data_IF_303525205185
#
_entry.id   IF_303525205185
#
_cell.length_a   1.000
_cell.length_b   1.000
_cell.length_c   1.000
_cell.angle_alpha   90.00
_cell.angle_beta   90.00
_cell.angle_gamma   90.00
#
_symmetry.space_group_name_H-M   'P 1'
#
loop_
_entity.id
_entity.type
_entity.pdbx_description
1 polymer ?
#
# COMPACT_ATOMS: atom_id res chain seq x y z
N UNK A 1 35.82 -10.84 -2.83
CA UNK A 1 34.89 -10.52 -1.69
C UNK A 1 35.34 -9.06 -1.14
N UNK A 2 34.32 -7.99 -1.77
CA UNK A 2 34.45 -6.70 -2.07
C UNK A 2 33.16 -6.58 -0.99
N UNK A 3 33.50 -6.04 0.55
CA UNK A 3 32.52 -5.01 1.01
C UNK A 3 32.56 -3.65 0.10
N UNK A 4 31.18 -3.49 -0.05
CA UNK A 4 31.02 -2.21 -0.14
C UNK A 4 30.33 -1.48 1.13
N UNK A 5 31.50 -0.97 1.34
CA UNK A 5 30.50 0.02 2.19
C UNK A 5 29.64 1.47 1.81
N UNK A 6 28.45 1.29 1.85
CA UNK A 6 27.63 2.44 1.12
C UNK A 6 27.83 3.72 2.87
N UNK A 7 28.69 4.21 2.58
CA UNK A 7 28.43 5.68 3.37
C UNK A 7 27.18 6.90 3.06
N UNK A 8 26.49 6.06 4.35
CA UNK A 8 25.52 7.41 4.92
C UNK A 8 25.71 7.93 5.77
N UNK A 9 26.50 9.62 5.28
CA UNK A 9 26.81 10.39 5.76
C UNK A 9 25.60 11.22 6.39
N UNK A 10 24.76 10.95 7.46
CA UNK A 10 23.60 11.65 8.15
C UNK A 10 24.77 12.69 8.69
N UNK A 11 24.65 13.58 7.94
CA UNK A 11 25.08 14.94 8.93
C UNK A 11 24.00 15.74 9.58
N UNK A 12 24.89 15.40 11.10
CA UNK A 12 23.65 15.37 12.06
C UNK A 12 24.32 17.11 12.56
N UNK A 13 23.51 18.17 12.32
CA UNK A 13 23.34 19.34 11.89
C UNK A 13 22.80 19.49 14.00
N UNK A 14 23.12 21.02 14.12
CA UNK A 14 23.71 21.17 15.21
C UNK A 14 22.17 21.83 15.89
N UNK A 15 21.41 21.38 15.92
CA UNK A 15 20.06 21.50 16.71
C UNK A 15 19.25 20.30 17.00
N UNK A 16 19.06 19.67 17.91
CA UNK A 16 18.37 18.60 18.36
C UNK A 16 16.98 19.14 18.64
N UNK A 17 16.32 19.60 18.14
CA UNK A 17 15.17 19.93 17.88
C UNK A 17 13.97 18.66 17.99
N UNK A 18 13.87 18.52 19.53
CA UNK A 18 12.66 16.58 19.38
C UNK A 18 11.54 17.08 18.96
N UNK A 19 11.90 16.37 18.28
CA UNK A 19 10.22 16.56 17.59
C UNK A 19 9.23 15.23 17.76
N UNK A 20 7.89 15.75 17.41
CA UNK A 20 6.75 15.01 18.20
C UNK A 20 6.59 13.64 17.47
N UNK A 21 6.66 13.76 16.02
CA UNK A 21 6.45 12.68 14.64
C UNK A 21 7.99 12.48 14.06
N UNK A 22 8.55 10.92 13.85
CA UNK A 22 9.59 11.00 13.10
C UNK A 22 9.15 10.49 11.39
N UNK A 23 8.44 11.48 10.63
CA UNK A 23 8.13 11.01 9.16
C UNK A 23 9.45 10.56 8.23
N UNK A 24 9.39 9.19 7.77
CA UNK A 24 10.59 8.96 7.11
C UNK A 24 10.93 10.16 5.98
N UNK A 25 10.74 10.74 5.23
CA UNK A 25 10.41 11.23 4.34
C UNK A 25 10.55 13.08 4.69
N UNK A 26 11.41 13.88 4.23
CA UNK A 26 11.74 15.00 4.06
C UNK A 26 9.97 15.74 3.62
N UNK A 27 9.54 16.79 4.33
CA UNK A 27 8.57 17.70 3.71
C UNK A 27 8.33 17.93 2.25
N UNK A 28 9.36 18.48 1.68
CA UNK A 28 9.53 18.36 0.17
C UNK A 28 9.39 17.68 -0.70
N UNK A 29 10.04 16.69 -0.19
CA UNK A 29 10.26 15.04 -0.65
C UNK A 29 8.64 15.07 -0.90
N UNK A 30 7.66 14.79 0.05
CA UNK A 30 6.51 14.64 0.19
C UNK A 30 5.37 15.39 -0.62
N UNK A 31 5.67 16.74 -0.56
CA UNK A 31 4.68 17.36 -1.31
C UNK A 31 4.87 17.08 -2.93
N UNK A 32 6.64 17.14 -3.13
CA UNK A 32 6.55 16.65 -4.64
C UNK A 32 5.98 15.47 -4.97
N UNK A 33 5.64 14.59 -4.11
CA UNK A 33 5.12 13.34 -3.86
C UNK A 33 3.21 13.44 -4.57
N UNK A 34 2.99 14.17 -3.83
CA UNK A 34 1.86 14.46 -3.51
C UNK A 34 1.33 15.55 -4.45
N UNK A 35 1.96 16.05 -5.28
CA UNK A 35 1.53 17.58 -6.66
C UNK A 35 1.70 16.23 -7.88
N UNK A 36 2.29 14.69 -7.59
CA UNK A 36 1.55 14.22 -8.62
C UNK A 36 0.09 13.36 -8.10
N UNK A 37 -0.40 13.34 -7.40
CA UNK A 37 -1.27 12.58 -7.13
C UNK A 37 -2.39 13.77 -7.12
N UNK A 38 -3.86 13.02 -7.72
CA UNK A 38 -5.46 14.22 -7.71
C UNK A 38 -5.46 14.62 -6.24
N UNK A 39 -5.54 15.86 -6.06
CA UNK A 39 -6.40 16.47 -5.19
C UNK A 39 -8.10 16.79 -5.49
N UNK A 40 -7.91 16.40 -3.74
CA UNK A 40 -9.57 15.76 -3.83
C UNK A 40 -10.45 17.28 -3.59
N UNK A 41 -11.60 17.09 -3.70
CA UNK A 41 -12.71 18.28 -3.40
C UNK A 41 -13.25 17.53 -2.03
N UNK A 42 -13.65 18.53 -0.77
CA UNK A 42 -13.76 18.34 0.31
C UNK A 42 -14.76 17.53 0.51
N UNK A 43 -15.06 16.55 1.02
CA UNK A 43 -16.23 15.46 1.51
C UNK A 43 -16.87 15.57 2.93
N UNK A 44 -17.49 15.57 3.67
CA UNK A 44 -18.21 15.00 5.25
C UNK A 44 -17.39 13.83 5.55
N UNK A 45 -18.02 13.13 4.54
CA UNK A 45 -17.77 11.20 4.92
C UNK A 45 -16.15 10.99 4.74
N UNK A 46 -15.37 11.62 4.25
CA UNK A 46 -13.81 11.46 3.85
C UNK A 46 -13.27 13.00 3.59
N UNK A 47 -13.13 13.23 5.07
CA UNK A 47 -12.19 15.03 5.33
C UNK A 47 -11.18 14.49 5.53
N UNK A 48 -10.94 13.79 6.07
CA UNK A 48 -9.42 13.23 5.91
C UNK A 48 -8.51 12.89 4.97
N UNK A 49 -9.27 12.25 3.79
CA UNK A 49 -8.31 12.22 2.38
C UNK A 49 -8.11 13.47 1.82
N UNK A 50 -7.09 13.94 1.40
CA UNK A 50 -6.91 15.12 0.41
C UNK A 50 -6.29 14.86 -0.88
N UNK A 51 -6.08 13.59 -1.12
CA UNK A 51 -5.55 13.11 -2.43
C UNK A 51 -5.80 11.63 -2.44
N UNK A 52 -5.61 11.36 -4.01
CA UNK A 52 -5.61 10.49 -4.47
C UNK A 52 -5.17 9.58 -5.81
N UNK A 53 -4.75 8.59 -5.94
CA UNK A 53 -4.17 8.06 -7.06
C UNK A 53 -4.92 7.95 -8.67
N UNK A 54 -5.62 8.35 -8.41
CA UNK A 54 -6.83 8.82 -9.41
C UNK A 54 -6.95 7.07 -10.58
N UNK A 55 -6.45 6.45 -9.62
CA UNK A 55 -6.66 4.82 -10.16
C UNK A 55 -8.10 4.03 -10.77
N UNK A 56 -8.27 3.50 -11.48
CA UNK A 56 -9.53 2.88 -11.53
C UNK A 56 -9.21 1.22 -11.46
N UNK A 57 -9.63 0.41 -10.94
CA UNK A 57 -9.42 -1.31 -10.77
C UNK A 57 -10.29 -1.70 -11.78
N UNK A 58 -9.79 -2.64 -12.82
CA UNK A 58 -10.10 -3.36 -13.59
C UNK A 58 -11.64 -4.09 -13.13
N UNK A 59 -12.41 -4.44 -14.34
CA UNK A 59 -13.86 -5.54 -14.12
C UNK A 59 -13.11 -7.18 -13.27
N UNK A 60 -13.96 -7.26 -12.59
CA UNK A 60 -13.49 -8.54 -12.00
C UNK A 60 -13.41 -10.11 -13.24
N UNK A 61 -13.85 -9.30 -14.31
CA UNK A 61 -13.99 -10.48 -15.39
C UNK A 61 -12.77 -10.80 -16.05
N UNK A 62 -12.30 -9.16 -16.19
CA UNK A 62 -10.65 -9.32 -16.84
C UNK A 62 -9.46 -10.06 -16.25
N UNK A 63 -8.64 -10.45 -16.74
CA UNK A 63 -7.58 -11.54 -16.68
C UNK A 63 -6.38 -11.39 -15.43
N UNK A 64 -5.88 -12.35 -14.95
CA UNK A 64 -5.46 -11.73 -14.09
C UNK A 64 -3.83 -11.17 -14.23
N UNK A 65 -3.15 -10.94 -15.35
CA UNK A 65 -2.34 -10.82 -16.06
C UNK A 65 -2.44 -9.17 -16.36
N UNK A 66 -3.89 -8.81 -17.09
CA UNK A 66 -3.95 -7.62 -16.83
C UNK A 66 -4.36 -6.41 -15.97
N UNK A 67 -5.15 -7.72 -14.89
CA UNK A 67 -4.57 -7.04 -13.55
C UNK A 67 -3.74 -6.09 -13.17
N UNK A 68 -2.49 -6.79 -13.04
CA UNK A 68 -1.45 -6.55 -12.85
C UNK A 68 -0.96 -5.48 -13.80
N UNK A 69 -0.83 -5.63 -15.32
CA UNK A 69 0.11 -4.48 -15.93
C UNK A 69 -1.03 -3.51 -15.57
N UNK A 70 -2.31 -3.44 -14.93
CA UNK A 70 -3.19 -2.13 -14.77
C UNK A 70 -2.55 -1.58 -13.69
N UNK A 71 -1.26 -1.98 -12.46
CA UNK A 71 -1.40 -1.70 -11.77
C UNK A 71 -2.69 -2.09 -10.43
N UNK A 72 -3.50 -2.64 -10.76
CA UNK A 72 -4.79 -3.12 -10.01
C UNK A 72 -4.05 -3.52 -8.34
N UNK A 73 -2.21 -4.00 -8.24
CA UNK A 73 -2.14 -4.67 -7.16
C UNK A 73 -0.70 -3.82 -6.80
N UNK A 74 -0.83 -2.39 -6.93
CA UNK A 74 0.30 -1.80 -6.59
C UNK A 74 0.08 -0.98 -5.34
N UNK A 75 1.09 -0.81 -4.46
CA UNK A 75 0.87 -0.23 -3.20
C UNK A 75 0.18 1.06 -3.17
N UNK A 76 -0.44 0.85 -2.34
CA UNK A 76 -1.46 2.64 -2.33
C UNK A 76 -0.82 3.42 -1.23
N UNK A 77 -0.13 3.98 -2.19
CA UNK A 77 1.00 4.78 -1.41
C UNK A 77 0.88 6.25 -1.16
N UNK A 78 -0.82 6.78 -1.60
CA UNK A 78 -1.36 8.22 -1.24
C UNK A 78 -1.99 8.45 0.17
N UNK A 79 -2.12 6.98 1.17
CA UNK A 79 -2.37 7.48 1.98
C UNK A 79 -0.97 7.86 3.02
N UNK A 80 0.05 6.91 2.80
CA UNK A 80 1.43 7.32 3.83
C UNK A 80 1.77 8.71 3.18
N UNK A 81 2.35 8.80 2.07
CA UNK A 81 2.28 10.52 1.28
C UNK A 81 1.73 11.73 2.36
N UNK A 82 0.40 11.06 2.59
CA UNK A 82 -0.37 12.04 3.39
C UNK A 82 -0.72 11.81 4.75
N UNK A 83 -0.23 10.85 5.51
CA UNK A 83 0.38 10.21 6.82
C UNK A 83 1.81 11.33 6.83
N UNK A 84 2.83 11.34 6.48
CA UNK A 84 4.02 11.86 6.60
C UNK A 84 3.73 13.52 6.29
N UNK A 85 2.41 13.92 5.72
CA UNK A 85 2.43 15.30 5.77
C UNK A 85 1.41 15.97 6.93
N UNK A 86 0.90 14.95 7.08
CA UNK A 86 0.42 15.66 8.47
C UNK A 86 1.38 15.53 9.93
N UNK A 87 2.23 14.51 9.74
CA UNK A 87 3.46 14.59 11.07
C UNK A 87 4.46 15.38 10.59
N UNK A 88 4.87 16.33 9.59
CA UNK A 88 5.19 17.79 9.40
C UNK A 88 4.64 18.61 10.33
N UNK A 89 3.05 18.65 9.78
CA UNK A 89 2.41 19.41 10.21
C UNK A 89 2.21 19.48 11.41
N UNK A 90 2.02 18.70 11.84
CA UNK A 90 1.79 18.35 13.36
C UNK A 90 3.24 18.83 14.64
N UNK A 91 4.99 18.34 14.01
CA UNK A 91 5.57 18.36 14.58
C UNK A 91 6.02 20.08 14.37
N UNK A 92 5.56 20.91 13.16
CA UNK A 92 5.66 22.18 12.61
C UNK A 92 4.85 23.12 14.50
N UNK A 93 3.27 22.17 14.81
CA UNK A 93 2.37 22.46 15.82
C UNK A 93 3.08 22.46 17.09
N UNK A 94 4.01 21.53 17.24
CA UNK A 94 4.55 20.94 18.36
C UNK A 94 5.44 22.34 18.79
N UNK A 95 6.15 22.48 18.04
CA UNK A 95 7.66 23.52 17.75
C UNK A 95 6.89 24.79 18.39
N UNK A 96 5.43 24.85 17.84
CA UNK A 96 4.99 25.99 17.74
C UNK A 96 4.02 26.47 19.30
N UNK A 97 3.69 25.11 19.77
CA UNK A 97 3.11 25.11 21.32
C UNK A 97 4.54 25.32 22.46
N UNK A 98 5.45 25.52 22.14
CA UNK A 98 6.66 25.67 23.02
C UNK A 98 7.39 24.57 23.85
N UNK A 99 6.63 23.18 23.37
CA UNK A 99 6.62 22.04 23.64
C UNK A 99 5.54 21.50 25.28
N UNK A 100 4.68 22.67 24.67
CA UNK A 100 3.13 22.64 25.94
C UNK A 100 2.11 21.15 25.38
N UNK A 101 2.38 20.07 25.87
CA UNK A 101 1.30 18.95 26.01
C UNK A 101 -0.22 19.77 25.66
N UNK A 102 -0.68 20.50 26.38
CA UNK A 102 -1.73 20.67 26.71
C UNK A 102 -2.32 21.83 25.36
N UNK A 103 -1.56 22.49 25.19
CA UNK A 103 -1.91 23.51 24.14
C UNK A 103 -2.01 22.65 22.53
N UNK A 104 -0.67 21.57 22.83
CA UNK A 104 -0.47 20.92 21.62
C UNK A 104 -1.77 20.20 21.28
N UNK A 105 -2.62 19.34 22.19
CA UNK A 105 -3.67 18.13 22.12
C UNK A 105 -5.05 19.14 21.60
N UNK A 106 -5.06 20.29 22.09
CA UNK A 106 -6.16 21.14 21.92
C UNK A 106 -5.82 21.89 20.58
N UNK A 107 -4.98 21.81 19.86
CA UNK A 107 -4.72 22.30 18.48
C UNK A 107 -4.76 21.18 17.28
N UNK A 108 -4.20 20.05 17.84
CA UNK A 108 -3.83 19.58 17.01
C UNK A 108 -5.01 18.29 16.87
N UNK A 109 -6.17 18.14 17.65
CA UNK A 109 -7.08 17.12 17.58
C UNK A 109 -7.70 16.56 16.03
N UNK A 110 -8.00 17.48 15.25
CA UNK A 110 -8.24 17.26 13.89
C UNK A 110 -7.55 16.51 13.27
N UNK A 111 -6.30 16.68 13.16
CA UNK A 111 -5.07 16.33 12.34
C UNK A 111 -4.64 14.88 12.95
N UNK A 112 -4.73 14.81 14.37
CA UNK A 112 -4.27 13.31 15.49
C UNK A 112 -5.24 12.40 14.63
N UNK A 113 -7.00 12.69 14.72
CA UNK A 113 -7.91 11.87 13.97
C UNK A 113 -7.63 12.32 12.66
N UNK A 114 -7.15 12.73 11.48
CA UNK A 114 -6.35 12.87 10.29
C UNK A 114 -5.56 11.35 10.07
N UNK A 115 -4.79 11.50 11.12
CA UNK A 115 -3.61 10.80 10.47
C UNK A 115 -3.36 9.34 10.89
N UNK A 116 -4.56 9.24 12.23
CA UNK A 116 -5.13 7.88 12.64
C UNK A 116 -6.31 7.23 11.43
N UNK A 117 -6.98 8.04 10.57
CA UNK A 117 -7.89 7.66 9.86
C UNK A 117 -7.09 6.83 8.57
N UNK A 118 -6.11 7.82 8.31
CA UNK A 118 -5.38 7.63 6.90
C UNK A 118 -4.53 6.16 7.19
N UNK A 119 -3.77 6.00 8.12
CA UNK A 119 -2.66 4.91 8.63
C UNK A 119 -3.71 3.59 8.85
N UNK A 120 -5.06 3.66 9.86
CA UNK A 120 -6.24 2.32 9.61
C UNK A 120 -6.83 2.24 8.17
N UNK A 121 -7.16 3.44 7.34
CA UNK A 121 -7.00 3.15 5.89
C UNK A 121 -6.07 2.55 4.81
N UNK A 122 -4.72 2.45 5.28
CA UNK A 122 -3.86 2.33 4.36
C UNK A 122 -3.64 0.61 4.69
N UNK A 123 -3.73 0.38 6.52
CA UNK A 123 -3.20 -1.15 6.69
C UNK A 123 -4.31 -1.62 6.02
N UNK A 124 -5.48 -1.32 6.09
CA UNK A 124 -6.92 -2.33 5.42
C UNK A 124 -6.88 -2.13 3.73
N UNK A 125 -6.74 -1.40 3.30
CA UNK A 125 -6.26 -1.47 1.95
C UNK A 125 -5.12 -2.37 1.48
N UNK A 126 -4.03 -2.02 2.12
CA UNK A 126 -2.84 -2.94 1.87
C UNK A 126 -3.16 -4.33 2.28
N UNK A 127 -4.04 -4.50 3.17
CA UNK A 127 -4.43 -6.41 3.86
C UNK A 127 -4.71 -6.54 2.15
N UNK A 128 -6.27 -5.67 2.25
CA UNK A 128 -7.35 -6.38 1.02
C UNK A 128 -6.29 -6.53 -0.68
N UNK A 129 -5.59 -5.77 -0.42
CA UNK A 129 -4.57 -6.00 -1.85
C UNK A 129 -3.82 -7.36 -1.73
N UNK A 130 -3.25 -7.05 -0.64
CA UNK A 130 -2.40 -8.34 -0.57
C UNK A 130 -3.38 -9.87 -0.51
N UNK A 131 -4.58 -10.22 0.18
CA UNK A 131 -5.14 -11.02 0.30
C UNK A 131 -5.86 -10.78 -1.19
N UNK A 132 -6.39 -9.92 -1.92
CA UNK A 132 -6.47 -10.39 -3.15
C UNK A 132 -5.64 -10.84 -3.99
N UNK A 133 -4.44 -10.18 -3.74
CA UNK A 133 -3.14 -11.08 -4.46
C UNK A 133 -3.28 -12.43 -4.29
N UNK A 134 -2.92 -13.23 -3.36
CA UNK A 134 -2.97 -14.59 -2.87
C UNK A 134 -4.04 -15.07 -3.52
N UNK A 135 -5.87 -14.90 -3.62
CA UNK A 135 -7.03 -15.01 -4.04
C UNK A 135 -6.70 -15.22 -5.52
N UNK A 136 -5.89 -14.16 -6.50
CA UNK A 136 -6.47 -14.55 -8.12
C UNK A 136 -5.33 -15.50 -8.41
N UNK A 137 -4.11 -15.67 -7.65
CA UNK A 137 -2.75 -17.08 -7.82
C UNK A 137 -3.58 -18.42 -7.21
N UNK A 138 -4.45 -18.15 -6.44
CA UNK A 138 -5.03 -19.23 -6.20
C UNK A 138 -6.21 -19.86 -7.28
N UNK A 139 -6.57 -18.89 -7.56
CA UNK A 139 -8.09 -18.98 -8.38
C UNK A 139 -7.50 -19.08 -9.95
N UNK A 140 -6.26 -18.76 -10.74
CA UNK A 140 -5.67 -18.87 -11.93
C UNK A 140 -4.59 -19.97 -11.83
N UNK A 141 -4.33 -20.55 -11.13
CA UNK A 141 -3.02 -21.67 -10.78
C UNK A 141 -3.65 -22.44 -9.54
N UNK A 142 -3.17 -23.74 -10.42
CA UNK A 142 -3.24 -25.01 -9.33
C UNK A 142 -2.26 -24.87 -8.32
N UNK A 143 -1.71 -24.22 -7.49
CA UNK A 143 -0.47 -23.51 -6.88
C UNK A 143 -1.15 -23.42 -5.10
N UNK A 144 -0.55 -24.62 -4.14
CA UNK A 144 -0.77 -24.13 -2.83
C UNK A 144 0.01 -22.56 -2.22
N UNK A 145 -0.39 -22.24 -1.05
CA UNK A 145 0.72 -21.10 -0.37
C UNK A 145 1.63 -21.15 -0.23
N UNK A 146 2.18 -22.59 -0.02
CA UNK A 146 3.28 -22.94 0.19
C UNK A 146 4.63 -22.59 -0.86
N UNK A 147 4.32 -23.28 -1.70
CA UNK A 147 4.76 -23.16 -2.98
C UNK A 147 5.05 -21.77 -3.14
N UNK A 148 3.62 -20.52 -3.33
CA UNK A 148 3.58 -19.52 -3.67
C UNK A 148 4.78 -18.64 -3.01
N UNK A 149 4.71 -18.86 -1.73
CA UNK A 149 5.43 -17.97 -0.77
C UNK A 149 6.84 -18.61 -1.03
N UNK A 150 7.48 -19.76 -1.59
CA UNK A 150 8.65 -19.96 -2.46
C UNK A 150 8.82 -19.34 -3.14
N UNK A 151 7.94 -19.40 -4.28
CA UNK A 151 8.33 -18.44 -5.54
C UNK A 151 8.40 -16.91 -5.34
N UNK A 152 7.72 -16.55 -4.57
CA UNK A 152 8.02 -15.07 -3.86
C UNK A 152 9.21 -14.87 -3.38
N UNK A 153 9.73 -15.78 -2.58
CA UNK A 153 11.28 -15.57 -2.39
C UNK A 153 12.18 -15.47 -3.08
N UNK A 154 12.01 -16.52 -4.24
CA UNK A 154 12.84 -16.88 -4.82
C UNK A 154 12.83 -15.42 -6.57
N UNK A 155 11.99 -15.22 -6.51
CA UNK A 155 11.17 -14.09 -7.15
C UNK A 155 12.49 -12.97 -6.94
N UNK A 156 13.33 -12.78 -7.79
CA UNK A 156 14.09 -11.05 -8.07
C UNK A 156 13.23 -10.16 -8.76
N UNK A 157 12.32 -10.28 -9.09
CA UNK A 157 11.47 -9.88 -10.57
C UNK A 157 10.10 -8.81 -9.62
N UNK A 158 9.72 -8.41 -10.64
CA UNK A 158 8.41 -7.46 -10.19
C UNK A 158 7.08 -8.37 -9.97
N UNK A 159 6.11 -8.06 -9.81
CA UNK A 159 5.00 -8.77 -9.49
C UNK A 159 4.52 -9.53 -10.96
N UNK A 160 4.99 -8.62 -12.21
CA UNK A 160 4.54 -9.09 -13.40
C UNK A 160 5.24 -10.63 -13.52
N UNK A 161 6.63 -10.35 -13.16
CA UNK A 161 7.69 -11.70 -13.20
C UNK A 161 7.22 -13.07 -12.72
N UNK A 162 7.12 -12.83 -10.99
CA UNK A 162 6.20 -13.42 -10.87
C UNK A 162 5.21 -14.54 -10.88
N UNK A 163 4.46 -13.34 -11.87
CA UNK A 163 3.58 -14.28 -12.97
C UNK A 163 3.49 -15.02 -13.72
N UNK A 164 4.73 -14.92 -14.34
CA UNK A 164 5.24 -15.37 -15.45
C UNK A 164 6.14 -16.87 -14.68
N UNK A 165 6.71 -16.67 -14.01
CA UNK A 165 7.62 -17.70 -13.48
C UNK A 165 6.14 -19.08 -12.96
N UNK A 166 5.39 -18.23 -12.40
CA UNK A 166 4.13 -19.17 -12.11
C UNK A 166 3.48 -19.94 -13.21
N UNK A 167 3.05 -19.25 -14.23
CA UNK A 167 2.52 -19.21 -15.60
C UNK A 167 3.29 -20.45 -16.19
N UNK A 168 4.77 -20.81 -16.00
CA UNK A 168 6.10 -21.21 -16.60
C UNK A 168 5.86 -22.53 -15.75
N UNK A 169 5.43 -22.71 -14.53
CA UNK A 169 6.24 -24.21 -13.84
C UNK A 169 4.51 -24.68 -13.48
N UNK A 170 3.50 -23.95 -12.93
CA UNK A 170 2.83 -24.38 -12.84
C UNK A 170 1.03 -24.45 -13.74
N UNK A 171 0.23 -25.79 -13.46
CA UNK A 171 -0.86 -25.86 -14.25
C UNK A 171 -1.74 -24.94 -14.18
N UNK A 172 -2.60 -24.57 -15.03
CA UNK A 172 -4.22 -23.19 -14.73
C UNK A 172 -4.63 -24.05 -14.09
N UNK A 173 -5.77 -23.56 -13.28
CA UNK A 173 -6.84 -24.25 -12.31
C UNK A 173 -7.77 -24.46 -12.93
N UNK A 174 -8.07 -26.13 -13.10
CA UNK A 174 -9.69 -26.74 -14.05
C UNK A 174 -10.64 -26.02 -13.67
N UNK A 175 -11.59 -25.50 -14.28
CA UNK A 175 -12.93 -25.03 -13.86
C UNK A 175 -14.04 -26.22 -13.59
N UNK A 176 -13.81 -26.55 -12.65
CA UNK A 176 -15.27 -28.11 -12.39
C UNK A 176 -16.72 -27.20 -12.84
N UNK A 177 -17.00 -28.18 -14.42
CA UNK A 177 -18.13 -27.30 -14.60
C UNK A 177 -19.31 -27.78 -13.63
N UNK A 178 -19.64 -26.76 -12.66
CA UNK A 178 -21.29 -26.70 -11.80
C UNK A 178 -22.39 -27.03 -12.61
N UNK A 179 -22.37 -26.90 -13.80
CA UNK A 179 -23.49 -27.53 -14.39
C UNK A 179 -23.31 -28.93 -15.40
N UNK A 180 -23.97 -29.56 -15.11
CA UNK A 180 -24.58 -31.32 -16.08
C UNK A 180 -25.40 -31.67 -15.19
N UNK A 181 -26.56 -32.49 -15.49
CA UNK A 181 -27.32 -33.15 -15.23
C UNK A 181 -26.52 -34.46 -14.55
N UNK A 182 -27.42 -34.69 -13.38
CA UNK A 182 -27.07 -35.85 -12.25
C UNK A 182 -26.70 -37.28 -12.84
N UNK A 183 -25.74 -37.81 -13.02
CA UNK A 183 -25.77 -38.90 -13.85
C UNK A 183 -26.82 -39.80 -13.20
N UNK A 184 -27.39 -41.06 -14.62
CA UNK A 184 -28.68 -41.45 -14.15
C UNK A 184 -28.07 -42.67 -13.60
N UNK A 185 -28.65 -43.35 -12.41
CA UNK A 185 -28.36 -44.75 -12.00
C UNK A 185 -28.49 -45.87 -13.03
N UNK A 186 -27.91 -46.32 -13.31
CA UNK A 186 -28.12 -47.73 -13.30
C UNK A 186 -29.14 -49.06 -13.27
N UNK A 187 -29.90 -49.32 -13.92
CA UNK A 187 -31.01 -49.98 -12.78
C UNK A 187 -30.20 -51.96 -13.01
#
# INVERSE_FOLDING_TARGET
>A
MKKIDHGLHHSYSKYNKVMYYDPLFEKKIVEKKLSKLQKLNYNKFRWWRMYTNGHTPLPNKCSFIDKILNGDFDEPTFYMWQVWLVEHELNETWLNSKNDMSMFLENTSVQRARRKRLTEDFEKEEFERMYSLYEHFFKYFDIDRDQLEEEMLECSGELKDLYYIIENKYTHQKRKSKRGRPKKYED
#
